data_IF_310193399705
#
_entry.id   IF_310193399705
#
_cell.length_a   1.000
_cell.length_b   1.000
_cell.length_c   1.000
_cell.angle_alpha   90.00
_cell.angle_beta   90.00
_cell.angle_gamma   90.00
#
_symmetry.space_group_name_H-M   'P 1'
#
loop_
_entity.id
_entity.type
_entity.pdbx_description
1 polymer ?
#
# COMPACT_ATOMS: atom_id res chain seq x y z
N UNK A 1 56.39 30.51 64.79
CA UNK A 1 55.84 30.63 63.59
C UNK A 1 55.52 29.25 63.09
N UNK A 2 54.45 28.62 63.36
CA UNK A 2 54.12 27.24 62.88
C UNK A 2 52.81 27.35 61.87
N UNK A 3 52.86 27.27 60.64
CA UNK A 3 51.46 27.24 59.59
C UNK A 3 50.82 26.02 59.20
N UNK A 4 50.10 25.67 60.31
CA UNK A 4 49.14 24.26 59.67
C UNK A 4 48.76 25.13 58.85
N UNK A 5 48.82 25.06 57.73
CA UNK A 5 48.07 24.73 56.39
C UNK A 5 46.36 23.38 57.00
N UNK A 6 45.03 23.86 56.98
CA UNK A 6 44.41 23.37 56.78
C UNK A 6 43.87 22.77 55.27
N UNK A 7 44.20 21.48 54.72
CA UNK A 7 43.96 20.76 53.46
C UNK A 7 42.58 20.27 54.08
N UNK A 8 41.70 21.29 53.38
CA UNK A 8 40.03 21.09 53.25
C UNK A 8 39.89 19.77 52.24
N UNK A 9 39.58 18.52 52.15
CA UNK A 9 39.41 17.36 51.38
C UNK A 9 37.81 17.83 51.51
N UNK A 10 37.94 18.21 49.87
CA UNK A 10 36.10 18.37 49.53
C UNK A 10 35.67 17.17 49.06
N UNK A 11 35.17 16.34 50.02
CA UNK A 11 34.92 15.12 49.36
C UNK A 11 33.64 15.57 48.46
N UNK A 12 34.04 15.26 46.99
CA UNK A 12 33.01 15.46 45.92
C UNK A 12 32.45 14.01 46.12
N UNK A 13 30.94 14.14 46.87
CA UNK A 13 30.09 13.17 46.45
C UNK A 13 29.56 12.66 44.70
N UNK A 14 30.87 11.78 44.56
CA UNK A 14 30.51 10.87 43.15
C UNK A 14 29.44 10.54 43.75
N UNK A 15 27.77 10.84 43.64
CA UNK A 15 26.49 10.39 43.27
C UNK A 15 26.85 10.37 42.02
N UNK A 16 27.08 9.19 41.48
CA UNK A 16 27.04 8.59 40.67
C UNK A 16 25.60 8.22 39.98
N UNK A 17 24.45 9.05 39.30
CA UNK A 17 23.38 9.33 39.02
C UNK A 17 23.60 8.13 38.28
N UNK A 18 23.31 6.52 38.53
CA UNK A 18 22.85 5.53 37.84
C UNK A 18 21.52 6.12 37.20
N UNK A 19 22.23 6.49 35.52
CA UNK A 19 20.95 6.96 34.72
C UNK A 19 20.38 5.82 34.11
N UNK A 20 19.13 5.03 34.85
CA UNK A 20 18.62 3.80 34.97
C UNK A 20 17.48 4.32 33.30
N UNK A 21 18.39 3.44 32.25
CA UNK A 21 18.06 3.66 31.05
C UNK A 21 16.50 3.87 31.20
N UNK A 22 16.13 4.52 30.73
CA UNK A 22 14.17 4.83 30.18
C UNK A 22 13.93 3.94 29.47
N UNK A 23 13.31 2.57 30.06
CA UNK A 23 12.43 1.68 29.71
C UNK A 23 11.71 2.03 28.28
N UNK A 24 11.33 0.82 27.40
CA UNK A 24 10.76 1.73 26.43
C UNK A 24 8.91 1.81 26.72
N UNK A 25 8.59 1.15 27.28
CA UNK A 25 7.35 1.34 28.17
C UNK A 25 7.39 2.70 28.78
N UNK A 26 8.62 3.18 29.50
CA UNK A 26 8.37 4.52 30.24
C UNK A 26 7.94 5.92 29.02
N UNK A 27 8.39 5.94 27.48
CA UNK A 27 8.04 6.69 26.55
C UNK A 27 6.39 7.28 26.24
N UNK A 28 6.13 8.33 26.38
CA UNK A 28 4.86 8.80 25.76
C UNK A 28 4.16 7.79 24.43
N UNK A 29 2.85 7.95 24.65
CA UNK A 29 1.78 7.78 23.79
C UNK A 29 2.15 7.70 22.56
N UNK A 30 2.36 9.02 22.30
CA UNK A 30 2.63 9.88 20.83
C UNK A 30 4.07 9.29 20.01
N UNK A 31 5.12 9.07 21.01
CA UNK A 31 6.57 8.65 20.84
C UNK A 31 6.23 6.91 20.43
N UNK A 32 5.89 6.33 21.39
CA UNK A 32 5.26 4.65 20.93
C UNK A 32 4.53 4.62 19.67
N UNK A 33 3.25 5.45 19.92
CA UNK A 33 2.88 5.11 18.38
C UNK A 33 3.15 5.77 17.01
N UNK A 34 4.67 6.90 17.05
CA UNK A 34 5.26 6.88 15.70
C UNK A 34 6.27 5.69 15.36
N UNK A 35 6.53 5.05 16.53
CA UNK A 35 7.58 3.93 16.54
C UNK A 35 6.82 2.97 15.64
N UNK A 36 5.43 2.54 16.60
CA UNK A 36 4.79 1.63 15.25
C UNK A 36 4.49 1.85 14.02
N UNK A 37 4.21 3.45 13.12
CA UNK A 37 4.08 3.47 11.80
C UNK A 37 5.00 2.96 11.09
N UNK A 38 6.52 2.11 11.70
CA UNK A 38 7.41 1.86 11.18
C UNK A 38 7.73 0.49 11.08
N UNK A 39 6.72 -0.11 12.25
CA UNK A 39 6.41 -1.61 11.90
C UNK A 39 4.77 -2.20 11.26
N UNK A 40 5.72 -3.20 10.34
CA UNK A 40 4.24 -4.13 10.07
C UNK A 40 3.15 -4.33 11.46
N UNK A 41 2.01 -4.49 11.35
CA UNK A 41 1.21 -5.24 11.66
C UNK A 41 0.95 -6.36 12.45
N UNK A 42 1.75 -7.70 11.65
CA UNK A 42 1.53 -8.61 11.99
C UNK A 42 2.87 -8.88 13.18
N UNK A 43 4.31 -8.00 12.96
CA UNK A 43 5.13 -7.51 13.96
C UNK A 43 4.52 -7.54 14.81
N UNK A 44 3.87 -5.84 14.65
CA UNK A 44 3.02 -5.66 16.33
C UNK A 44 2.41 -6.88 17.35
N UNK A 45 1.56 -7.26 16.33
CA UNK A 45 0.73 -8.31 17.15
C UNK A 45 1.54 -9.41 17.59
N UNK A 46 2.37 -10.32 16.70
CA UNK A 46 3.43 -11.18 17.36
C UNK A 46 4.60 -10.34 18.56
N UNK A 47 4.75 -9.60 18.45
CA UNK A 47 5.93 -9.03 19.27
C UNK A 47 5.17 -8.19 20.22
N UNK A 48 4.36 -7.06 20.49
CA UNK A 48 4.25 -6.13 21.26
C UNK A 48 2.67 -6.79 21.79
N UNK A 49 2.20 -7.17 21.18
CA UNK A 49 0.20 -7.18 21.67
C UNK A 49 0.32 -7.98 23.23
N UNK A 50 0.94 -9.03 23.36
CA UNK A 50 0.94 -9.27 24.79
C UNK A 50 1.75 -9.03 25.57
N UNK A 51 2.54 -8.26 25.34
CA UNK A 51 4.08 -7.72 26.32
C UNK A 51 3.25 -6.96 27.32
N UNK A 52 2.65 -5.76 27.28
CA UNK A 52 1.73 -4.59 27.81
C UNK A 52 0.49 -4.55 27.32
N UNK A 53 -0.52 -4.19 28.59
CA UNK A 53 -1.84 -3.77 28.59
C UNK A 53 -1.95 -2.23 27.82
N UNK A 54 -0.76 -1.67 28.17
CA UNK A 54 -0.83 -0.09 27.44
C UNK A 54 -0.54 -0.20 25.94
N UNK A 55 0.60 -1.30 25.28
CA UNK A 55 0.70 -1.48 23.77
C UNK A 55 -0.79 -2.32 23.22
N UNK A 56 -1.03 -2.75 23.94
CA UNK A 56 -2.16 -3.30 23.54
C UNK A 56 -3.12 -2.70 23.28
N UNK A 57 -3.41 -2.03 24.19
CA UNK A 57 -4.53 -0.40 23.67
C UNK A 57 -4.13 0.28 22.30
N UNK A 58 -2.51 0.37 22.50
CA UNK A 58 -2.40 1.29 21.39
C UNK A 58 -2.46 0.89 20.19
N UNK A 59 -1.80 -0.77 20.20
CA UNK A 59 -2.13 -1.19 18.88
C UNK A 59 -3.63 -1.65 18.40
N UNK A 60 -4.44 -1.84 19.32
CA UNK A 60 -5.63 -1.63 19.02
C UNK A 60 -6.48 -0.55 18.67
N UNK A 61 -6.30 0.12 19.35
CA UNK A 61 -7.49 1.79 19.93
C UNK A 61 -6.68 2.47 18.50
N UNK A 62 -5.60 2.75 18.24
CA UNK A 62 -4.68 4.29 17.83
C UNK A 62 -3.34 4.13 16.86
N UNK A 63 -2.79 3.12 16.67
CA UNK A 63 -2.22 2.52 15.96
C UNK A 63 -2.79 2.48 14.57
N UNK A 64 -1.90 2.91 13.43
CA UNK A 64 -2.29 2.58 11.84
C UNK A 64 -1.99 1.35 11.86
N UNK A 65 -3.29 0.70 11.03
CA UNK A 65 -2.86 -0.70 10.54
C UNK A 65 -2.18 -1.18 8.91
N UNK A 66 -0.93 -1.42 8.86
CA UNK A 66 -0.53 -1.37 7.58
C UNK A 66 -0.09 -2.98 7.70
N UNK A 67 -0.67 -3.58 6.46
CA UNK A 67 0.08 -5.10 6.71
C UNK A 67 0.17 -5.40 5.46
N UNK A 68 1.54 -6.38 5.60
CA UNK A 68 2.16 -7.01 4.11
C UNK A 68 2.37 -8.04 4.42
N UNK A 69 1.68 -8.83 4.04
CA UNK A 69 1.22 -10.52 3.38
C UNK A 69 2.35 -10.91 2.96
N UNK A 70 3.48 -10.14 2.15
CA UNK A 70 4.53 -11.01 2.25
C UNK A 70 6.05 -10.96 3.89
N UNK A 71 5.48 -10.78 4.35
CA UNK A 71 6.35 -10.41 5.58
C UNK A 71 5.41 -11.92 6.83
N UNK A 72 4.13 -12.51 6.31
CA UNK A 72 3.48 -13.55 6.67
C UNK A 72 3.86 -14.48 6.30
N UNK A 73 4.19 -15.62 7.30
CA UNK A 73 4.61 -16.29 6.62
C UNK A 73 3.55 -17.79 6.71
N UNK A 74 3.16 -18.67 5.83
CA UNK A 74 1.87 -18.81 4.53
C UNK A 74 1.09 -19.95 5.70
N UNK A 75 2.05 -20.47 6.84
CA UNK A 75 1.64 -21.36 7.59
C UNK A 75 0.89 -20.51 8.82
N UNK A 76 1.10 -19.43 9.13
CA UNK A 76 0.42 -18.54 9.87
C UNK A 76 -0.63 -17.90 9.23
N UNK A 77 -0.93 -17.68 8.00
CA UNK A 77 -1.47 -16.49 7.83
C UNK A 77 -2.58 -16.45 7.80
N UNK A 78 -3.39 -17.71 7.33
CA UNK A 78 -4.81 -17.51 8.21
C UNK A 78 -5.45 -17.40 9.17
N UNK A 79 -4.29 -17.45 10.05
CA UNK A 79 -4.50 -17.36 12.13
C UNK A 79 -4.30 -16.19 11.73
N UNK A 80 -3.28 -15.34 11.35
CA UNK A 80 -3.73 -13.75 11.44
C UNK A 80 -4.55 -13.25 10.37
N UNK A 81 -5.32 -13.79 9.92
CA UNK A 81 -6.46 -13.28 9.14
C UNK A 81 -7.20 -13.26 10.30
N UNK A 82 -7.57 -14.72 10.64
CA UNK A 82 -8.53 -14.74 11.92
C UNK A 82 -8.87 -13.75 12.58
N UNK A 83 -7.56 -13.60 13.21
CA UNK A 83 -7.29 -12.65 14.38
C UNK A 83 -7.23 -10.96 13.86
N UNK A 84 -7.04 -10.49 12.82
CA UNK A 84 -7.18 -9.36 12.49
C UNK A 84 -8.34 -9.20 12.09
N UNK A 85 -9.39 -10.12 11.43
CA UNK A 85 -10.84 -10.21 11.55
C UNK A 85 -10.96 -9.63 12.99
N UNK A 86 -11.13 -10.29 13.95
CA UNK A 86 -11.86 -10.27 15.10
C UNK A 86 -11.02 -8.90 15.34
N UNK A 87 -9.85 -8.18 15.14
CA UNK A 87 -9.68 -6.85 15.45
C UNK A 87 -10.05 -5.98 15.18
N UNK A 88 -10.53 -6.05 13.62
CA UNK A 88 -10.93 -5.09 13.15
C UNK A 88 -12.79 -4.57 13.03
N UNK A 89 -13.46 -6.12 14.09
CA UNK A 89 -14.90 -5.94 14.13
C UNK A 89 -14.84 -4.80 15.10
N UNK A 90 -14.05 -5.14 16.20
CA UNK A 90 -14.45 -4.29 17.00
C UNK A 90 -14.53 -2.93 17.60
N UNK A 91 -13.95 -2.25 16.87
CA UNK A 91 -13.17 -1.00 16.41
C UNK A 91 -13.52 0.13 15.07
N UNK A 92 -13.29 1.68 15.86
CA UNK A 92 -14.29 2.22 14.48
C UNK A 92 -12.68 2.67 13.38
N UNK A 93 -13.37 2.48 12.45
CA UNK A 93 -12.81 3.25 10.85
C UNK A 93 -11.33 3.40 11.22
N UNK A 94 -10.58 2.37 11.15
CA UNK A 94 -8.87 2.63 10.66
C UNK A 94 -8.96 2.22 9.64
N UNK A 95 -7.94 3.37 9.18
CA UNK A 95 -7.24 2.74 7.50
C UNK A 95 -6.97 1.32 7.51
N UNK A 96 -7.09 0.63 6.54
CA UNK A 96 -6.53 -0.29 6.55
C UNK A 96 -5.70 0.19 5.20
N UNK A 97 -4.12 -0.53 5.06
CA UNK A 97 -3.65 -0.51 3.88
C UNK A 97 -2.96 -2.31 3.95
N UNK A 98 -3.03 -2.31 2.62
CA UNK A 98 -2.44 -3.79 2.36
C UNK A 98 -1.29 -3.54 1.26
N UNK A 99 -0.16 -4.26 1.23
CA UNK A 99 0.97 -4.82 0.51
C UNK A 99 0.03 -6.47 0.36
N UNK A 100 0.08 -6.62 -0.89
CA UNK A 100 0.01 -7.74 -1.25
C UNK A 100 1.26 -8.45 -2.83
N UNK A 101 1.98 -9.70 -2.10
CA UNK A 101 3.13 -9.66 -3.14
C UNK A 101 2.98 -11.08 -3.31
N UNK A 102 2.03 -11.70 -2.64
CA UNK A 102 1.76 -13.57 -3.65
C UNK A 102 0.40 -13.75 -3.68
N UNK A 103 0.13 -14.10 -4.89
CA UNK A 103 -1.42 -14.39 -5.25
C UNK A 103 -2.35 -15.01 -4.88
N UNK A 104 -1.60 -16.05 -3.86
CA UNK A 104 -2.40 -17.23 -3.63
C UNK A 104 -3.13 -16.60 -1.76
N UNK A 105 -2.32 -15.72 -0.57
CA UNK A 105 -2.48 -14.88 0.14
C UNK A 105 -3.75 -13.73 -0.23
N UNK A 106 -3.18 -13.21 -1.54
CA UNK A 106 -3.94 -12.49 -1.71
C UNK A 106 -5.35 -12.93 -2.02
N UNK A 107 -6.02 -13.74 -3.03
CA UNK A 107 -6.59 -14.70 -3.51
C UNK A 107 -7.60 -15.25 -2.32
N UNK A 108 -7.01 -15.84 -1.18
CA UNK A 108 -7.35 -16.14 0.37
C UNK A 108 -7.51 -14.82 1.28
N UNK A 109 -6.94 -13.97 1.03
CA UNK A 109 -7.66 -12.71 1.78
C UNK A 109 -8.78 -12.03 1.20
N UNK A 110 -9.49 -12.06 0.48
CA UNK A 110 -10.44 -11.35 -0.23
C UNK A 110 -11.43 -12.42 -1.22
N UNK A 111 -11.21 -13.39 -1.30
CA UNK A 111 -12.41 -15.00 -1.56
C UNK A 111 -12.93 -15.36 -0.53
N UNK A 112 -12.68 -15.18 0.75
CA UNK A 112 -12.88 -15.50 1.90
C UNK A 112 -14.25 -14.92 2.55
N UNK A 113 -15.45 -15.10 2.80
CA UNK A 113 -16.81 -15.09 2.76
C UNK A 113 -16.47 -14.19 4.63
N UNK A 114 -15.36 -14.47 4.89
CA UNK A 114 -14.62 -13.65 6.47
C UNK A 114 -14.84 -12.35 5.93
N UNK A 115 -14.06 -11.92 5.13
CA UNK A 115 -13.37 -10.40 5.01
C UNK A 115 -13.90 -10.03 4.15
N UNK A 116 -15.10 -10.25 3.61
CA UNK A 116 -15.96 -9.73 2.43
C UNK A 116 -16.50 -8.59 2.32
N UNK A 117 -17.59 -8.34 3.49
CA UNK A 117 -17.90 -7.01 4.59
C UNK A 117 -17.43 -6.20 4.90
N UNK A 118 -15.79 -6.48 5.21
CA UNK A 118 -15.06 -5.75 6.03
C UNK A 118 -13.81 -4.85 5.53
N UNK A 119 -14.42 -5.05 4.01
CA UNK A 119 -12.94 -4.55 3.46
C UNK A 119 -13.71 -2.88 2.94
N UNK A 120 -14.82 -2.23 3.82
CA UNK A 120 -15.54 -1.16 3.91
C UNK A 120 -14.40 0.01 4.35
N UNK A 121 -13.73 -0.75 5.38
CA UNK A 121 -12.57 0.41 5.81
C UNK A 121 -11.15 0.03 5.03
N UNK A 122 -10.83 -0.66 4.42
CA UNK A 122 -9.41 -0.84 3.60
C UNK A 122 -9.78 0.44 3.07
N UNK A 123 -8.55 1.50 2.97
CA UNK A 123 -8.48 2.61 2.23
C UNK A 123 -7.06 2.82 1.35
N UNK A 124 -6.14 1.67 1.40
CA UNK A 124 -4.66 1.89 0.91
C UNK A 124 -4.61 0.52 0.39
N UNK A 125 -4.17 0.09 -1.24
CA UNK A 125 -4.59 -1.27 -1.10
C UNK A 125 -2.80 -0.94 -2.47
N UNK A 126 -1.49 -1.51 -1.85
CA UNK A 126 -0.73 -1.57 -2.80
C UNK A 126 -0.37 -3.40 -3.62
N UNK A 127 -0.50 -3.46 -4.53
CA UNK A 127 -0.25 -4.90 -4.71
C UNK A 127 1.12 -4.63 -6.31
N UNK A 128 1.83 -6.11 -5.93
CA UNK A 128 2.80 -6.21 -6.25
C UNK A 128 2.71 -8.35 -7.13
N UNK A 129 3.01 -8.35 -8.27
CA UNK A 129 3.11 -9.38 -8.92
C UNK A 129 2.20 -9.79 -9.14
N UNK A 130 0.70 -9.56 -8.97
CA UNK A 130 -0.49 -10.05 -9.37
C UNK A 130 -1.05 -10.40 -10.58
N UNK A 131 -1.53 -11.45 -11.04
CA UNK A 131 -2.10 -11.46 -12.48
C UNK A 131 -3.07 -10.30 -12.69
N UNK A 132 -3.57 -9.52 -14.05
CA UNK A 132 -4.60 -9.04 -14.19
C UNK A 132 -5.54 -9.58 -14.11
N UNK A 133 -6.29 -10.43 -14.62
CA UNK A 133 -7.48 -11.21 -14.24
C UNK A 133 -7.87 -11.41 -12.88
N UNK A 134 -6.88 -11.76 -11.86
CA UNK A 134 -6.99 -12.15 -10.36
C UNK A 134 -7.50 -10.46 -9.84
N UNK A 135 -6.65 -9.73 -10.38
CA UNK A 135 -6.66 -8.51 -9.64
C UNK A 135 -8.58 -7.69 -9.81
N UNK A 136 -8.48 -7.85 -11.15
CA UNK A 136 -9.50 -7.22 -12.05
C UNK A 136 -11.11 -7.97 -11.26
N UNK A 137 -11.21 -9.08 -11.04
CA UNK A 137 -12.16 -10.03 -10.48
C UNK A 137 -12.55 -9.13 -9.01
N UNK A 138 -11.07 -9.37 -8.20
CA UNK A 138 -11.27 -8.75 -7.04
C UNK A 138 -11.79 -7.56 -6.51
N UNK A 139 -11.28 -6.54 -7.58
CA UNK A 139 -11.37 -4.91 -7.44
C UNK A 139 -13.08 -4.48 -8.07
N UNK A 140 -13.37 -5.37 -8.70
CA UNK A 140 -14.51 -4.96 -9.56
C UNK A 140 -15.80 -5.90 -9.21
N UNK A 141 -15.68 -6.87 -7.70
CA UNK A 141 -16.62 -7.63 -7.15
C UNK A 141 -17.59 -6.88 -6.30
N UNK A 142 -19.06 -6.58 -6.94
CA UNK A 142 -19.72 -5.51 -6.54
C UNK A 142 -20.11 -6.30 -5.32
N UNK A 143 -19.66 -7.63 -4.49
CA UNK A 143 -20.04 -8.09 -3.23
C UNK A 143 -18.88 -7.65 -2.46
N UNK A 144 -17.30 -7.33 -3.08
CA UNK A 144 -15.87 -6.75 -1.71
C UNK A 144 -16.30 -5.18 -1.72
N UNK A 145 -17.00 -4.41 -2.62
CA UNK A 145 -17.56 -3.34 -2.56
C UNK A 145 -16.27 -2.46 -2.42
N UNK A 146 -15.04 -2.67 -2.73
CA UNK A 146 -13.69 -1.89 -2.62
C UNK A 146 -13.79 -0.63 -3.42
N UNK A 147 -14.34 -0.40 -4.67
CA UNK A 147 -14.53 0.81 -5.31
C UNK A 147 -14.90 1.73 -4.45
N UNK A 148 -15.96 1.32 -3.40
CA UNK A 148 -16.46 2.67 -2.55
C UNK A 148 -15.69 2.94 -1.34
N UNK A 149 -14.46 2.44 -0.82
CA UNK A 149 -13.63 2.31 -0.15
C UNK A 149 -12.30 2.98 0.09
N UNK A 150 -11.73 2.63 -1.40
CA UNK A 150 -10.66 2.48 -1.28
C UNK A 150 -9.88 3.80 -2.12
N UNK A 151 -8.89 4.57 -0.70
CA UNK A 151 -8.74 5.89 -0.99
C UNK A 151 -7.43 6.07 -2.14
N UNK A 152 -6.50 4.70 -2.03
CA UNK A 152 -5.08 4.76 -2.65
C UNK A 152 -5.07 3.24 -3.03
N UNK A 153 -4.39 2.94 -4.36
CA UNK A 153 -4.60 1.78 -5.18
C UNK A 153 -2.88 2.11 -5.79
N UNK A 154 -2.12 0.76 -5.45
CA UNK A 154 -1.24 1.27 -6.61
C UNK A 154 -0.83 -0.31 -6.30
N UNK A 155 -0.59 -0.60 -8.05
CA UNK A 155 -0.32 -1.66 -8.63
C UNK A 155 1.45 -1.25 -9.18
N UNK A 156 1.88 -2.30 -8.78
CA UNK A 156 3.77 -2.23 -9.42
C UNK A 156 3.91 -3.20 -9.54
N UNK A 157 4.94 -3.65 -10.89
CA UNK A 157 6.10 -4.58 -11.07
C UNK A 157 4.75 -6.31 -11.31
N UNK A 158 5.52 -6.93 -12.43
CA UNK A 158 5.23 -8.24 -13.15
C UNK A 158 3.98 -8.26 -13.12
N UNK A 159 3.24 -7.18 -13.63
CA UNK A 159 1.37 -7.44 -13.94
C UNK A 159 1.85 -8.20 -15.22
N UNK A 160 1.85 -9.41 -15.46
CA UNK A 160 1.38 -9.93 -16.45
C UNK A 160 0.42 -9.95 -17.12
N UNK A 161 0.44 -9.96 -18.45
CA UNK A 161 -1.26 -9.72 -19.06
C UNK A 161 -1.36 -9.22 -19.92
N UNK A 162 -2.30 -9.79 -21.08
CA UNK A 162 -1.97 -8.86 -22.56
C UNK A 162 -2.56 -7.69 -22.59
N UNK A 163 -1.79 -7.25 -23.73
CA UNK A 163 -2.40 -5.28 -23.64
C UNK A 163 -4.04 -5.37 -23.51
N UNK A 164 -4.75 -6.15 -24.07
CA UNK A 164 -6.23 -6.01 -24.08
C UNK A 164 -6.84 -6.11 -21.80
N UNK A 165 -6.18 -7.21 -21.38
CA UNK A 165 -6.12 -7.07 -20.16
C UNK A 165 -6.01 -5.62 -19.72
N UNK A 166 -4.64 -5.22 -19.54
CA UNK A 166 -4.24 -3.95 -19.30
C UNK A 166 -5.27 -2.78 -19.28
N UNK A 167 -5.43 -2.87 -20.67
CA UNK A 167 -6.78 -1.85 -21.18
C UNK A 167 -7.81 -2.15 -20.90
N UNK A 168 -8.56 -3.25 -20.14
CA UNK A 168 -9.58 -3.52 -19.94
C UNK A 168 -9.83 -3.14 -18.04
N UNK A 169 -8.60 -3.40 -17.63
CA UNK A 169 -8.27 -3.08 -15.80
C UNK A 169 -8.46 -1.45 -15.81
N UNK A 170 -7.80 -1.09 -16.95
CA UNK A 170 -7.89 0.57 -16.74
C UNK A 170 -9.31 1.53 -17.14
N UNK A 171 -10.31 0.47 -18.39
CA UNK A 171 -11.00 0.95 -18.60
C UNK A 171 -12.28 1.02 -17.45
N UNK A 172 -11.84 -0.45 -16.73
CA UNK A 172 -12.64 -0.58 -15.30
C UNK A 172 -12.28 -0.03 -14.57
N UNK A 173 -11.28 0.60 -14.19
CA UNK A 173 -11.00 1.53 -12.99
C UNK A 173 -11.48 3.25 -13.23
N UNK A 174 -11.54 3.56 -14.69
CA UNK A 174 -12.30 4.39 -14.76
C UNK A 174 -13.38 4.30 -14.84
N UNK A 175 -13.96 3.64 -15.29
CA UNK A 175 -15.89 3.48 -15.53
C UNK A 175 -16.36 2.78 -14.22
N UNK A 176 -15.72 2.23 -12.95
CA UNK A 176 -15.88 1.49 -11.50
C UNK A 176 -16.92 2.16 -10.85
N UNK A 177 -16.75 3.48 -11.10
CA UNK A 177 -17.45 4.82 -9.85
C UNK A 177 -16.47 4.70 -8.78
N UNK A 178 -14.87 4.55 -9.05
CA UNK A 178 -14.40 4.17 -7.84
C UNK A 178 -14.54 6.05 -7.18
N UNK A 179 -15.54 6.21 -6.08
CA UNK A 179 -15.50 7.36 -5.61
C UNK A 179 -14.78 7.82 -4.44
N UNK A 180 -14.13 7.08 -4.00
CA UNK A 180 -13.53 7.24 -2.85
C UNK A 180 -11.96 7.82 -3.46
N UNK A 181 -11.45 6.92 -4.54
CA UNK A 181 -10.39 6.80 -5.12
C UNK A 181 -9.40 8.46 -5.27
N UNK A 182 -8.48 8.44 -4.32
CA UNK A 182 -7.91 9.85 -4.53
C UNK A 182 -6.45 9.54 -5.02
N UNK A 183 -5.86 8.78 -5.01
CA UNK A 183 -4.53 8.20 -5.31
C UNK A 183 -4.32 7.17 -6.14
N UNK A 184 -3.89 6.87 -7.36
CA UNK A 184 -3.66 5.64 -8.46
C UNK A 184 -2.60 5.90 -8.79
N UNK A 185 -1.73 4.89 -8.60
CA UNK A 185 -0.31 4.43 -8.85
C UNK A 185 -0.41 3.06 -9.80
N UNK A 186 -0.34 3.28 -11.11
CA UNK A 186 -0.08 1.96 -12.45
C UNK A 186 1.37 1.96 -12.81
N UNK A 187 2.43 0.68 -12.49
CA UNK A 187 3.55 0.92 -12.82
C UNK A 187 3.28 -0.65 -13.51
N UNK A 188 3.30 -0.99 -14.64
CA UNK A 188 3.13 -1.84 -15.91
C UNK A 188 4.49 -2.51 -16.41
N UNK A 189 4.93 -3.41 -16.68
CA UNK A 189 5.95 -3.93 -17.42
C UNK A 189 4.80 -4.72 -18.41
N UNK A 190 5.21 -4.34 -19.40
CA UNK A 190 4.70 -4.60 -20.77
C UNK A 190 5.82 -5.59 -21.30
N UNK A 191 5.42 -6.76 -21.64
CA UNK A 191 6.38 -8.21 -22.31
C UNK A 191 6.18 -7.81 -23.67
N UNK A 192 6.69 -7.36 -24.70
CA UNK A 192 7.20 -7.55 -25.83
C UNK A 192 6.78 -9.43 -26.14
N UNK A 193 5.79 -9.48 -26.29
CA UNK A 193 6.04 -11.12 -27.00
C UNK A 193 7.15 -11.48 -28.32
N UNK A 194 8.20 -11.97 -28.04
CA UNK A 194 8.78 -12.01 -29.11
C UNK A 194 8.74 -13.47 -29.78
N UNK A 195 7.72 -13.12 -30.34
CA UNK A 195 6.82 -14.51 -31.13
C UNK A 195 7.81 -14.20 -32.41
N UNK A 196 8.18 -15.75 -32.56
CA UNK A 196 8.92 -15.51 -33.92
C UNK A 196 8.14 -15.46 -35.05
N UNK A 197 7.80 -14.43 -35.44
CA UNK A 197 6.69 -14.44 -37.00
C UNK A 197 7.56 -13.84 -37.78
N UNK A 198 7.73 -14.52 -39.29
CA UNK A 198 8.79 -13.94 -40.35
C UNK A 198 8.56 -12.88 -40.54
N UNK A 199 9.35 -12.10 -40.64
CA UNK A 199 10.09 -10.87 -40.90
C UNK A 199 8.53 -9.81 -41.10
N UNK A 200 7.88 -9.78 -40.44
CA UNK A 200 6.54 -8.50 -40.40
C UNK A 200 7.75 -7.26 -39.21
N UNK A 201 8.05 -6.36 -40.65
CA UNK A 201 8.70 -4.90 -39.45
C UNK A 201 7.70 -4.98 -38.63
N UNK A 202 8.17 -5.12 -37.17
CA UNK A 202 7.73 -4.58 -36.17
C UNK A 202 7.11 -2.97 -36.09
N UNK A 203 5.91 -3.11 -36.40
CA UNK A 203 5.06 -1.61 -36.18
C UNK A 203 5.54 -1.89 -34.78
N UNK A 204 6.19 -0.83 -34.30
CA UNK A 204 7.13 -0.89 -33.13
C UNK A 204 6.04 0.10 -32.28
N UNK A 205 4.30 0.11 -32.60
CA UNK A 205 3.09 0.58 -31.81
C UNK A 205 2.57 -0.23 -31.62
N UNK A 206 2.35 -0.91 -30.49
CA UNK A 206 0.38 -1.10 -29.88
C UNK A 206 0.19 0.34 -29.67
N UNK A 207 -1.07 0.61 -30.92
CA UNK A 207 -2.09 1.46 -30.91
C UNK A 207 -3.34 0.80 -30.19
N UNK A 208 -3.42 0.81 -28.99
CA UNK A 208 -4.16 0.73 -28.12
C UNK A 208 -5.57 2.02 -28.10
N UNK A 209 -6.28 1.81 -29.18
CA UNK A 209 -7.65 2.60 -29.56
C UNK A 209 -8.15 2.44 -28.35
N UNK A 210 -8.47 3.42 -27.27
CA UNK A 210 -9.10 3.62 -26.43
C UNK A 210 -10.60 3.94 -27.03
N UNK A 211 -11.98 3.10 -28.08
CA UNK A 211 -12.84 3.60 -28.54
C UNK A 211 -13.09 4.44 -27.85
N UNK A 212 -13.51 5.49 -27.92
CA UNK A 212 -14.45 6.72 -27.16
C UNK A 212 -14.98 6.46 -25.97
N UNK A 213 -14.20 6.16 -24.93
CA UNK A 213 -14.69 5.85 -23.78
C UNK A 213 -16.01 7.01 -23.56
N UNK A 214 -16.61 7.00 -23.36
CA UNK A 214 -18.04 7.85 -23.44
C UNK A 214 -18.13 7.81 -21.65
N UNK A 215 -16.94 8.65 -21.17
CA UNK A 215 -16.96 8.49 -19.68
C UNK A 215 -17.84 10.09 -19.26
N UNK A 216 -19.19 9.35 -18.58
CA UNK A 216 -20.01 9.85 -17.97
C UNK A 216 -19.15 11.04 -17.16
N UNK A 217 -19.28 12.39 -17.53
CA UNK A 217 -18.41 13.55 -16.47
C UNK A 217 -18.07 13.42 -14.69
N UNK A 218 -18.61 11.99 -14.44
CA UNK A 218 -18.76 11.61 -13.05
C UNK A 218 -18.19 10.34 -12.33
N UNK A 219 -17.48 9.94 -12.76
CA UNK A 219 -16.63 8.91 -12.04
C UNK A 219 -15.42 8.76 -10.96
N UNK A 220 -14.76 10.30 -11.19
CA UNK A 220 -13.25 10.12 -10.71
C UNK A 220 -13.19 11.49 -10.47
N UNK A 221 -14.31 12.54 -9.94
CA UNK A 221 -14.37 13.87 -9.54
C UNK A 221 -13.16 13.82 -8.40
N UNK A 222 -12.75 12.87 -7.36
CA UNK A 222 -11.56 12.69 -6.46
C UNK A 222 -10.45 12.43 -6.35
N UNK A 223 -10.42 12.38 -7.89
CA UNK A 223 -8.97 11.76 -7.82
C UNK A 223 -7.91 13.04 -7.99
N UNK A 224 -7.25 13.08 -6.88
CA UNK A 224 -5.60 14.31 -7.03
C UNK A 224 -4.53 13.75 -7.77
N UNK A 225 -4.21 12.47 -7.90
CA UNK A 225 -3.20 12.26 -8.12
C UNK A 225 -2.90 10.69 -9.11
N UNK A 226 -2.20 10.83 -10.13
CA UNK A 226 -2.23 10.26 -11.05
C UNK A 226 -0.84 9.42 -11.39
N UNK A 227 -0.23 8.15 -10.89
CA UNK A 227 1.14 7.82 -11.39
C UNK A 227 1.11 6.85 -11.99
N UNK A 228 1.77 7.19 -13.59
CA UNK A 228 1.79 6.22 -14.52
C UNK A 228 2.83 5.76 -14.84
N UNK A 229 3.50 4.79 -14.80
CA UNK A 229 5.04 4.21 -15.04
C UNK A 229 5.07 3.07 -16.25
N UNK A 230 6.29 3.13 -16.70
CA UNK A 230 6.69 1.59 -17.15
C UNK A 230 8.10 1.48 -17.06
N UNK A 231 8.54 0.16 -17.02
CA UNK A 231 9.50 -0.44 -16.39
C UNK A 231 10.53 -0.31 -18.10
N UNK A 232 10.05 -0.51 -18.93
CA UNK A 232 10.57 -0.59 -21.06
C UNK A 232 10.00 0.69 -21.57
N UNK A 233 10.80 1.10 -22.42
CA UNK A 233 10.58 2.32 -23.34
C UNK A 233 9.21 2.91 -23.29
N UNK A 234 8.80 4.22 -22.92
CA UNK A 234 7.78 4.70 -23.00
C UNK A 234 6.86 4.39 -24.41
N UNK A 235 5.77 3.52 -24.19
CA UNK A 235 5.27 3.13 -25.26
C UNK A 235 3.74 4.66 -25.47
N UNK A 236 3.71 4.42 -26.16
CA UNK A 236 2.64 5.57 -26.70
C UNK A 236 1.22 5.45 -26.00
N UNK A 237 1.22 4.01 -25.92
CA UNK A 237 -0.06 3.74 -24.65
C UNK A 237 0.06 4.79 -23.27
N UNK A 238 0.73 4.84 -22.43
CA UNK A 238 1.30 5.88 -21.65
C UNK A 238 0.78 7.55 -21.99
N UNK A 239 0.93 8.13 -23.55
CA UNK A 239 0.65 9.21 -23.59
C UNK A 239 -0.67 9.41 -23.53
N UNK A 240 -1.24 8.05 -24.42
CA UNK A 240 -2.75 8.19 -24.86
C UNK A 240 -3.56 7.88 -23.57
N UNK A 241 -3.22 7.47 -22.86
CA UNK A 241 -4.26 7.17 -21.13
C UNK A 241 -3.79 8.42 -20.65
N UNK A 242 -2.76 9.11 -20.44
CA UNK A 242 -2.91 10.45 -19.62
C UNK A 242 -3.05 11.31 -20.22
N UNK A 243 -3.69 11.76 -21.74
CA UNK A 243 -4.24 12.28 -22.54
C UNK A 243 -6.33 12.10 -22.29
N UNK A 244 -6.34 10.88 -22.11
CA UNK A 244 -7.81 10.37 -22.00
C UNK A 244 -7.81 10.74 -20.55
N UNK A 245 -7.45 10.76 -19.47
CA UNK A 245 -7.43 11.01 -18.23
C UNK A 245 -7.28 12.64 -18.02
N UNK A 246 -6.92 13.37 -18.37
CA UNK A 246 -6.22 15.00 -18.54
C UNK A 246 -7.70 15.29 -19.05
N UNK A 247 -7.65 15.62 -20.55
CA UNK A 247 -8.93 15.61 -20.84
C UNK A 247 -10.38 15.73 -20.48
N UNK A 248 -10.32 14.64 -19.51
CA UNK A 248 -11.60 14.15 -18.69
C UNK A 248 -11.65 14.46 -17.64
N UNK A 249 -10.37 14.96 -16.92
CA UNK A 249 -10.35 15.51 -15.34
C UNK A 249 -9.53 17.01 -15.42
N UNK A 250 -10.64 18.11 -15.75
CA UNK A 250 -9.35 19.51 -15.30
C UNK A 250 -8.93 19.40 -14.49
N UNK A 251 -8.97 19.15 -13.34
CA UNK A 251 -8.52 19.37 -12.00
C UNK A 251 -7.33 18.14 -11.59
N UNK A 252 -6.87 17.13 -12.08
CA UNK A 252 -6.26 16.22 -11.69
C UNK A 252 -4.82 16.60 -12.22
N UNK A 253 -3.77 16.81 -10.67
CA UNK A 253 -2.07 16.76 -11.36
C UNK A 253 -1.78 15.31 -11.88
N UNK A 254 -1.60 15.21 -12.88
CA UNK A 254 -1.00 14.04 -13.37
C UNK A 254 0.34 14.55 -13.23
N UNK A 255 1.12 13.59 -12.98
CA UNK A 255 2.88 13.24 -13.46
C UNK A 255 3.02 12.02 -13.98
N UNK A 256 3.90 12.43 -14.91
CA UNK A 256 3.91 10.97 -16.02
C UNK A 256 5.86 10.87 -15.57
N UNK A 257 6.31 10.11 -14.74
CA UNK A 257 7.52 9.59 -14.49
C UNK A 257 8.03 8.49 -15.46
N UNK A 258 8.36 8.71 -16.36
CA UNK A 258 9.11 7.46 -17.14
C UNK A 258 10.44 7.37 -16.30
N UNK A 259 10.13 6.02 -16.41
CA UNK A 259 10.84 4.82 -15.58
C UNK A 259 12.48 5.62 -15.95
N UNK A 260 13.27 6.07 -14.70
CA UNK A 260 14.57 6.42 -14.39
C UNK A 260 14.83 5.20 -13.09
N UNK A 261 15.27 3.43 -13.89
CA UNK A 261 15.38 2.61 -13.20
C UNK A 261 16.17 3.29 -12.04
N UNK A 262 16.29 3.49 -10.55
CA UNK A 262 16.85 3.58 -9.52
C UNK A 262 17.09 2.05 -8.85
N UNK A 263 18.44 1.49 -9.97
CA UNK A 263 19.03 0.73 -8.88
C UNK A 263 19.43 1.16 -7.64
N UNK A 264 18.52 0.76 -6.37
CA UNK A 264 19.45 1.24 -5.13
C UNK A 264 19.48 -0.22 -4.38
#
# INVERSE_FOLDING_TARGET
MSNRKRQKTIRISQESQILTATKFEDLPNELILMCFNYIDFYQLYETFFCLNPRFNKLILYDAKIHVDFGAIPSGKFLTFCFNLNQLTNTNKNYPLSIRADDEYQFYIFFEDDLFKDKFSKLKSLIINNIKIATLSNIIFDEKIKLNETLERLSLMEDISGEDYEIQELCNNLISSKMKSLKYLNLNFEIYECECEHDVYEPKDYVDLNFEELSIRENSLNNLKTIIIGSSKRTSTLNKDLIKDFEQQNNNVASTFRAGLNYET
#
